data_IF_018115907461
#
_entry.id   IF_018115907461
#
_cell.length_a   1.000
_cell.length_b   1.000
_cell.length_c   1.000
_cell.angle_alpha   90.00
_cell.angle_beta   90.00
_cell.angle_gamma   90.00
#
_symmetry.space_group_name_H-M   'P 1'
#
loop_
_entity.id
_entity.type
_entity.pdbx_description
1 polymer ?
#
# COMPACT_ATOMS: atom_id res chain seq x y z
N UNK A 1 -25.69 -4.81 16.61
CA UNK A 1 -25.52 -3.87 15.66
C UNK A 1 -26.26 -4.53 14.12
N UNK A 2 -27.40 -3.63 13.56
CA UNK A 2 -27.55 -3.62 12.28
C UNK A 2 -27.84 -2.32 11.66
N UNK A 3 -26.89 -2.02 11.08
CA UNK A 3 -26.88 -1.32 9.92
C UNK A 3 -26.55 -1.82 9.15
N UNK A 4 -27.77 -1.70 7.96
CA UNK A 4 -27.75 -1.48 6.53
C UNK A 4 -27.45 -2.90 5.75
N UNK A 5 -28.72 -3.57 5.49
CA UNK A 5 -29.38 -4.55 4.61
C UNK A 5 -29.50 -3.55 2.84
N UNK A 6 -29.29 -2.37 3.32
CA UNK A 6 -29.18 -1.81 1.65
C UNK A 6 -28.41 -1.77 0.96
N UNK A 7 -27.29 -1.52 1.44
CA UNK A 7 -26.25 -1.47 0.21
C UNK A 7 -26.11 -2.77 -0.20
N UNK A 8 -26.03 -4.07 1.25
CA UNK A 8 -25.40 -5.22 0.30
C UNK A 8 -26.68 -5.57 -0.35
N UNK A 9 -28.35 -5.20 -0.73
CA UNK A 9 -28.98 -5.34 -1.71
C UNK A 9 -29.25 -4.22 -2.80
N UNK A 10 -28.26 -3.74 -2.95
CA UNK A 10 -28.29 -2.57 -3.84
C UNK A 10 -26.59 -3.51 -4.73
N UNK A 11 -25.96 -3.89 -4.16
CA UNK A 11 -24.72 -3.67 -5.01
C UNK A 11 -24.89 -5.60 -6.30
N UNK A 12 -25.70 -6.29 -6.19
CA UNK A 12 -25.96 -7.25 -7.26
C UNK A 12 -26.58 -5.75 -8.68
N UNK A 13 -27.31 -5.28 -8.14
CA UNK A 13 -27.62 -4.23 -9.30
C UNK A 13 -26.91 -3.18 -9.77
N UNK A 14 -25.33 -2.90 -9.02
CA UNK A 14 -23.99 -2.37 -9.28
C UNK A 14 -23.85 -2.96 -10.01
N UNK A 15 -23.27 -3.71 -9.73
CA UNK A 15 -22.23 -5.12 -10.75
C UNK A 15 -23.16 -5.55 -12.10
N UNK A 16 -24.55 -5.61 -12.37
CA UNK A 16 -25.20 -5.69 -13.48
C UNK A 16 -25.13 -4.58 -14.45
N UNK A 17 -24.89 -3.02 -13.64
CA UNK A 17 -25.05 -2.52 -14.09
C UNK A 17 -24.24 -1.80 -14.79
N UNK A 18 -23.10 -2.08 -13.99
CA UNK A 18 -21.25 -2.05 -14.50
C UNK A 18 -21.31 -2.75 -16.02
N UNK A 19 -21.66 -3.89 -15.53
CA UNK A 19 -21.38 -4.98 -17.53
C UNK A 19 -22.17 -4.39 -17.97
N UNK A 20 -23.02 -3.97 -17.99
CA UNK A 20 -23.67 -3.64 -19.02
C UNK A 20 -23.61 -2.01 -19.81
N UNK A 21 -23.05 -1.32 -18.57
CA UNK A 21 -22.48 -0.08 -19.12
C UNK A 21 -20.90 -0.26 -20.04
N UNK A 22 -20.17 -1.16 -19.28
CA UNK A 22 -19.23 -1.40 -20.15
C UNK A 22 -19.66 -2.05 -22.01
N UNK A 23 -20.71 -2.82 -21.71
CA UNK A 23 -21.09 -3.11 -22.58
C UNK A 23 -21.52 -2.34 -24.11
N UNK A 24 -21.70 -0.80 -23.61
CA UNK A 24 -22.93 -0.01 -24.59
C UNK A 24 -24.11 0.05 -24.19
N UNK A 25 -24.51 -0.47 -23.22
CA UNK A 25 -26.35 -0.45 -22.76
C UNK A 25 -25.95 0.21 -21.81
N UNK A 26 -26.31 1.12 -22.04
CA UNK A 26 -26.46 3.01 -21.24
C UNK A 26 -27.86 3.14 -20.87
N UNK A 27 -28.66 2.35 -21.79
CA UNK A 27 -30.06 3.22 -21.51
C UNK A 27 -30.88 3.40 -20.14
N UNK A 28 -31.16 2.32 -19.19
CA UNK A 28 -32.12 2.54 -18.35
C UNK A 28 -31.46 2.92 -16.66
N UNK A 29 -30.39 1.94 -16.47
CA UNK A 29 -30.14 1.93 -15.09
C UNK A 29 -28.85 2.80 -14.58
N UNK A 30 -28.12 2.86 -15.53
CA UNK A 30 -27.06 3.35 -15.13
C UNK A 30 -26.83 4.91 -14.22
N UNK A 31 -28.21 5.71 -14.70
CA UNK A 31 -28.09 7.21 -13.81
C UNK A 31 -28.38 6.70 -12.56
N UNK A 32 -29.01 6.06 -11.78
CA UNK A 32 -29.58 5.57 -10.69
C UNK A 32 -28.87 4.61 -10.06
N UNK A 33 -27.74 3.64 -10.40
CA UNK A 33 -27.04 2.69 -9.79
C UNK A 33 -25.64 2.98 -9.67
N UNK A 34 -25.02 4.00 -10.84
CA UNK A 34 -23.70 4.04 -10.66
C UNK A 34 -23.11 5.25 -11.12
N UNK A 35 -22.07 5.88 -10.35
CA UNK A 35 -21.62 6.97 -10.34
C UNK A 35 -21.15 7.34 -11.69
N UNK A 36 -19.85 6.88 -12.18
CA UNK A 36 -19.54 6.96 -13.17
C UNK A 36 -20.05 6.98 -14.60
N UNK A 37 -21.90 7.36 -14.47
CA UNK A 37 -21.91 6.97 -16.39
C UNK A 37 -23.10 7.89 -15.80
N UNK A 38 -23.50 8.91 -16.49
CA UNK A 38 -24.65 9.73 -16.34
C UNK A 38 -26.03 9.61 -17.06
N UNK A 39 -25.60 8.28 -17.83
CA UNK A 39 -27.01 8.05 -18.58
C UNK A 39 -27.33 8.61 -19.41
N UNK A 40 -27.69 7.92 -20.57
CA UNK A 40 -28.16 8.76 -22.09
C UNK A 40 -27.57 7.79 -23.24
N UNK A 41 -28.80 7.65 -24.47
CA UNK A 41 -28.15 6.89 -25.52
C UNK A 41 -27.11 7.63 -26.12
N UNK A 42 -26.73 8.66 -25.73
CA UNK A 42 -25.37 9.56 -27.01
C UNK A 42 -24.05 9.63 -25.74
N UNK A 43 -23.75 9.31 -25.00
CA UNK A 43 -22.73 9.26 -23.91
C UNK A 43 -23.00 7.58 -23.72
N UNK A 44 -21.84 7.05 -24.50
CA UNK A 44 -21.11 5.92 -24.44
C UNK A 44 -19.67 5.95 -23.57
N UNK A 45 -19.88 6.92 -22.21
CA UNK A 45 -18.93 6.40 -21.27
C UNK A 45 -17.14 6.82 -22.07
N UNK A 46 -17.17 7.76 -22.51
CA UNK A 46 -15.68 7.27 -23.73
C UNK A 46 -15.33 9.31 -23.17
N UNK A 47 -15.90 10.24 -22.98
CA UNK A 47 -15.68 11.52 -23.22
C UNK A 47 -15.03 12.14 -22.36
N UNK A 48 -15.61 11.88 -20.86
CA UNK A 48 -15.80 12.44 -19.71
C UNK A 48 -14.71 11.46 -18.29
N UNK A 49 -14.44 10.77 -18.51
CA UNK A 49 -13.88 9.80 -17.60
C UNK A 49 -12.41 10.04 -17.79
N UNK A 50 -11.95 10.86 -17.16
CA UNK A 50 -10.54 10.66 -17.19
C UNK A 50 -9.37 9.58 -16.62
N UNK A 51 -10.15 9.10 -15.64
CA UNK A 51 -9.98 7.73 -15.27
C UNK A 51 -9.52 6.33 -16.05
N UNK A 52 -10.28 6.14 -17.22
CA UNK A 52 -10.52 5.20 -18.51
C UNK A 52 -9.35 5.30 -19.27
N UNK A 53 -9.36 7.07 -19.80
CA UNK A 53 -7.84 7.10 -20.38
C UNK A 53 -6.69 6.71 -20.01
N UNK A 54 -6.30 7.40 -18.27
CA UNK A 54 -5.04 6.89 -17.82
C UNK A 54 -5.04 5.21 -17.44
N UNK A 55 -6.05 4.57 -18.08
CA UNK A 55 -6.26 2.93 -17.55
C UNK A 55 -5.71 2.64 -19.31
N UNK A 56 -5.45 2.71 -20.34
CA UNK A 56 -5.44 1.93 -21.76
C UNK A 56 -6.56 1.50 -21.99
N UNK A 57 -7.98 1.56 -21.31
CA UNK A 57 -9.14 1.03 -21.78
C UNK A 57 -9.99 1.88 -23.09
N UNK A 58 -9.48 2.16 -23.66
CA UNK A 58 -10.40 2.71 -24.99
C UNK A 58 -11.50 2.37 -25.08
N UNK A 59 -12.98 2.87 -25.41
CA UNK A 59 -14.12 2.74 -25.94
C UNK A 59 -14.32 1.20 -26.67
N UNK A 60 -14.77 0.48 -26.57
CA UNK A 60 -14.66 -0.57 -27.79
C UNK A 60 -13.63 -1.38 -27.49
N UNK A 61 -12.37 -1.67 -26.48
CA UNK A 61 -11.64 -2.51 -26.10
C UNK A 61 -11.80 -3.57 -25.58
N UNK A 62 -12.98 -3.84 -24.79
CA UNK A 62 -13.59 -5.08 -24.36
C UNK A 62 -14.98 -5.65 -25.78
N UNK A 63 -14.20 -5.80 -26.68
CA UNK A 63 -15.59 -6.92 -27.25
C UNK A 63 -16.54 -7.41 -25.98
N UNK A 64 -17.53 -7.12 -25.23
CA UNK A 64 -18.39 -8.13 -24.30
C UNK A 64 -18.85 -8.89 -25.04
N UNK A 65 -17.73 -10.31 -24.99
CA UNK A 65 -18.16 -12.02 -25.73
C UNK A 65 -18.83 -12.26 -24.21
N UNK A 66 -19.73 -13.28 -24.10
CA UNK A 66 -20.05 -13.66 -22.92
C UNK A 66 -19.18 -14.25 -22.00
N UNK A 67 -18.41 -14.74 -22.23
CA UNK A 67 -17.06 -15.70 -21.57
C UNK A 67 -16.95 -13.61 -20.85
N UNK A 68 -16.39 -12.72 -21.74
CA UNK A 68 -15.47 -11.60 -20.65
C UNK A 68 -17.10 -10.93 -20.23
N UNK A 69 -18.32 -11.30 -20.21
CA UNK A 69 -19.14 -10.39 -19.37
C UNK A 69 -18.56 -11.29 -17.67
N UNK A 70 -18.86 -12.71 -17.87
CA UNK A 70 -18.70 -13.72 -17.14
C UNK A 70 -16.56 -13.27 -16.18
N UNK A 71 -15.85 -12.96 -16.96
CA UNK A 71 -15.52 -12.87 -16.08
C UNK A 71 -14.47 -11.44 -15.35
N UNK A 72 -15.69 -10.52 -16.02
CA UNK A 72 -15.65 -8.76 -15.58
C UNK A 72 -16.91 -9.21 -14.46
N UNK A 73 -17.93 -9.74 -14.48
CA UNK A 73 -19.34 -10.36 -13.14
C UNK A 73 -17.63 -10.75 -12.18
N UNK A 74 -17.22 -11.74 -12.06
CA UNK A 74 -16.43 -12.43 -11.12
C UNK A 74 -15.41 -11.77 -10.18
N UNK A 75 -14.85 -10.90 -11.54
CA UNK A 75 -14.32 -9.92 -10.82
C UNK A 75 -14.56 -8.85 -10.00
N UNK A 76 -16.00 -8.21 -10.38
CA UNK A 76 -16.36 -7.36 -9.55
C UNK A 76 -17.24 -7.99 -8.24
N UNK A 77 -17.59 -9.15 -8.43
CA UNK A 77 -18.23 -9.95 -7.00
C UNK A 77 -16.73 -10.43 -6.27
N UNK A 78 -15.67 -10.63 -6.82
CA UNK A 78 -14.51 -10.56 -5.77
C UNK A 78 -14.38 -9.38 -4.77
N UNK A 79 -14.77 -8.01 -5.42
CA UNK A 79 -14.88 -7.01 -4.71
C UNK A 79 -15.64 -6.42 -4.30
N UNK A 80 -17.17 -6.74 -4.72
CA UNK A 80 -18.41 -6.31 -4.34
C UNK A 80 -19.18 -7.17 -4.05
N UNK A 81 -18.83 -8.45 -3.47
CA UNK A 81 -19.76 -9.54 -2.79
C UNK A 81 -20.10 -9.23 -1.48
N UNK A 82 -20.73 -9.64 -1.43
CA UNK A 82 -21.66 -9.73 0.29
C UNK A 82 -20.38 -10.30 1.10
N UNK A 83 -19.75 -11.22 0.67
CA UNK A 83 -18.64 -11.61 1.69
C UNK A 83 -17.63 -10.82 1.45
N UNK A 84 -17.00 -10.42 0.65
CA UNK A 84 -15.81 -9.42 1.00
C UNK A 84 -16.67 -8.07 1.35
N UNK A 85 -17.79 -7.45 1.19
CA UNK A 85 -18.30 -6.47 2.40
C UNK A 85 -18.37 -7.20 3.86
N UNK A 86 -18.74 -8.02 4.07
CA UNK A 86 -18.35 -8.95 5.47
C UNK A 86 -17.16 -8.68 5.88
N UNK A 87 -16.09 -9.05 5.40
CA UNK A 87 -14.60 -9.32 4.93
C UNK A 87 -14.24 -7.64 5.60
N UNK A 88 -14.78 -7.01 4.90
CA UNK A 88 -14.52 -5.17 4.91
C UNK A 88 -15.17 -4.54 6.60
N UNK A 89 -16.31 -5.15 6.50
CA UNK A 89 -16.99 -4.91 7.97
C UNK A 89 -16.17 -4.75 9.10
N UNK A 90 -15.89 -6.64 8.89
CA UNK A 90 -15.33 -7.07 10.26
C UNK A 90 -13.97 -6.77 10.36
N UNK A 91 -13.22 -6.23 9.32
CA UNK A 91 -11.90 -6.29 9.29
C UNK A 91 -11.01 -7.66 8.86
N UNK A 92 -11.42 -8.57 8.28
CA UNK A 92 -10.80 -9.58 7.81
C UNK A 92 -10.29 -9.72 6.42
N UNK A 93 -10.15 -8.43 5.96
CA UNK A 93 -9.82 -8.82 4.56
C UNK A 93 -8.33 -8.98 4.60
N UNK A 94 -7.62 -9.14 3.80
CA UNK A 94 -5.68 -9.98 3.49
C UNK A 94 -5.42 -8.14 3.80
N UNK A 95 -5.49 -7.22 3.28
CA UNK A 95 -5.05 -6.20 3.34
C UNK A 95 -5.22 -5.51 5.00
N UNK A 96 -6.45 -5.60 5.88
CA UNK A 96 -6.27 -5.34 7.63
C UNK A 96 -5.19 -6.32 8.23
N UNK A 97 -5.46 -7.87 7.61
CA UNK A 97 -4.48 -8.69 8.42
C UNK A 97 -2.96 -8.15 8.06
N UNK A 98 -2.41 -8.13 6.67
CA UNK A 98 -1.37 -7.55 6.80
C UNK A 98 -1.04 -6.37 7.57
N UNK A 99 -1.78 -5.16 7.76
CA UNK A 99 -1.85 -4.25 7.74
C UNK A 99 -1.79 -4.12 9.61
N UNK A 100 -2.34 -5.05 10.10
CA UNK A 100 -1.72 -5.89 11.64
C UNK A 100 -0.66 -6.20 12.14
N UNK A 101 -0.25 -7.30 10.90
CA UNK A 101 1.03 -7.90 11.31
C UNK A 101 2.10 -6.86 11.66
N UNK A 102 2.01 -6.04 10.30
CA UNK A 102 3.28 -4.87 10.11
C UNK A 102 3.22 -4.51 11.12
N UNK A 103 2.33 -3.83 11.61
CA UNK A 103 2.35 -3.17 12.87
C UNK A 103 2.61 -3.86 14.36
N UNK A 104 2.45 -4.73 14.32
CA UNK A 104 2.67 -5.49 15.50
C UNK A 104 3.93 -5.91 15.24
N UNK A 105 4.64 -6.60 14.11
CA UNK A 105 6.10 -6.27 13.97
C UNK A 105 6.94 -5.02 14.24
N UNK A 106 6.13 -4.13 14.29
CA UNK A 106 6.35 -2.08 14.29
C UNK A 106 6.81 -2.37 16.33
N UNK A 107 5.52 -3.07 16.77
CA UNK A 107 5.88 -2.66 18.00
C UNK A 107 6.57 -4.14 18.96
N UNK A 108 6.46 -5.33 18.44
CA UNK A 108 6.99 -6.12 18.93
C UNK A 108 8.41 -6.24 17.82
N UNK A 109 9.45 -5.92 17.08
CA UNK A 109 10.45 -6.44 16.76
C UNK A 109 10.78 -7.39 17.17
N UNK A 110 11.43 -8.11 16.27
CA UNK A 110 11.99 -9.62 16.82
C UNK A 110 13.05 -9.49 16.88
N UNK A 111 13.73 -8.51 17.41
CA UNK A 111 15.20 -8.41 17.92
C UNK A 111 15.12 -8.10 19.36
N UNK A 112 14.06 -7.27 20.01
CA UNK A 112 13.46 -7.04 21.49
C UNK A 112 12.95 -8.50 21.63
N UNK A 113 13.28 -8.84 23.09
CA UNK A 113 12.21 -9.44 23.57
C UNK A 113 11.39 -8.50 24.69
N UNK A 114 10.29 -8.92 25.13
CA UNK A 114 9.04 -8.01 25.99
C UNK A 114 8.11 -8.41 26.81
N UNK A 115 9.25 -9.67 27.49
CA UNK A 115 8.45 -10.66 28.44
C UNK A 115 7.06 -9.82 29.35
N UNK A 116 7.46 -8.75 30.04
CA UNK A 116 6.55 -8.17 30.72
C UNK A 116 5.29 -7.51 30.09
N UNK A 117 5.39 -6.97 28.98
CA UNK A 117 4.66 -6.14 28.01
C UNK A 117 4.57 -6.44 26.80
N UNK A 118 4.47 -7.85 26.21
CA UNK A 118 4.31 -7.81 25.05
C UNK A 118 2.80 -8.17 24.76
N UNK A 119 2.15 -9.14 25.19
CA UNK A 119 0.67 -9.05 25.39
C UNK A 119 0.29 -7.47 24.87
N UNK A 120 0.12 -6.38 26.31
CA UNK A 120 -0.25 -4.84 25.74
C UNK A 120 0.11 -4.03 25.01
N UNK A 121 1.52 -4.11 24.11
CA UNK A 121 1.87 -4.05 22.97
C UNK A 121 0.88 -4.43 22.01
N UNK A 122 1.15 -5.62 22.05
CA UNK A 122 0.61 -6.11 20.81
C UNK A 122 -1.23 -5.41 20.54
N UNK A 123 -1.92 -5.49 22.11
CA UNK A 123 -3.23 -5.21 22.39
C UNK A 123 -3.20 -3.52 21.79
N UNK A 124 -2.29 -2.73 21.89
CA UNK A 124 -2.01 -1.41 22.18
C UNK A 124 -2.22 -1.24 20.09
N UNK A 125 -0.88 -2.14 19.63
CA UNK A 125 -0.84 -2.01 18.29
C UNK A 125 -2.21 -2.54 17.52
N UNK A 126 -3.25 -3.36 17.69
CA UNK A 126 -4.32 -3.98 17.32
C UNK A 126 -5.34 -2.96 17.19
N UNK A 127 -5.42 -2.11 18.73
CA UNK A 127 -6.36 -1.03 18.86
C UNK A 127 -5.82 -0.04 17.96
N UNK A 128 -4.82 0.47 17.95
CA UNK A 128 -4.46 1.76 16.69
C UNK A 128 -4.90 1.35 15.21
N UNK A 129 -4.84 -0.11 14.89
CA UNK A 129 -4.98 -0.61 13.34
C UNK A 129 -6.65 -0.35 13.16
N UNK A 130 -6.76 -0.77 14.13
CA UNK A 130 -8.43 -0.12 13.81
C UNK A 130 -9.45 0.95 14.55
N UNK A 131 -8.47 2.06 15.17
CA UNK A 131 -9.12 3.10 15.23
C UNK A 131 -8.00 4.48 15.05
N UNK A 132 -8.82 5.36 14.42
CA UNK A 132 -7.75 6.51 14.15
C UNK A 132 -6.97 6.62 15.52
N UNK A 133 -5.85 7.43 15.85
CA UNK A 133 -4.81 7.39 16.61
C UNK A 133 -5.04 8.42 17.99
N UNK A 134 -6.26 9.51 17.39
CA UNK A 134 -6.96 9.96 18.62
C UNK A 134 -8.26 9.53 19.38
N UNK A 135 -8.86 8.32 18.27
CA UNK A 135 -10.15 7.70 19.00
C UNK A 135 -9.13 6.26 19.92
N UNK A 136 -7.99 6.29 19.30
CA UNK A 136 -7.15 4.27 20.31
C UNK A 136 -7.30 5.13 21.28
N UNK A 137 -6.10 6.58 21.55
CA UNK A 137 -5.71 7.08 22.53
C UNK A 137 -7.07 7.32 23.46
N UNK A 138 -8.43 8.10 22.87
CA UNK A 138 -9.07 8.40 24.15
C UNK A 138 -10.05 7.29 24.65
N UNK A 139 -9.58 5.84 23.80
CA UNK A 139 -10.41 4.63 24.17
C UNK A 139 -9.29 4.67 25.09
N UNK A 140 -7.86 4.10 25.18
CA UNK A 140 -7.43 3.80 26.22
C UNK A 140 -6.92 4.78 27.15
N UNK A 141 -7.36 6.13 27.62
CA UNK A 141 -7.42 7.10 28.20
C UNK A 141 -8.69 6.94 29.49
N UNK A 142 -9.83 6.58 28.56
CA UNK A 142 -10.83 5.94 29.27
C UNK A 142 -10.92 4.90 29.91
N UNK A 143 -10.32 4.33 29.55
CA UNK A 143 -9.72 2.36 30.31
C UNK A 143 -8.75 2.60 31.77
N UNK A 144 -8.26 3.25 31.56
CA UNK A 144 -7.45 4.26 32.51
C UNK A 144 -7.73 5.37 33.52
N UNK A 145 -9.55 5.33 33.49
CA UNK A 145 -10.49 6.31 34.30
C UNK A 145 -10.22 7.50 33.81
N UNK A 146 -8.63 8.29 32.96
CA UNK A 146 -8.42 9.14 32.71
C UNK A 146 -9.01 10.04 31.19
N UNK A 147 -10.78 9.50 31.14
CA UNK A 147 -10.92 10.13 29.97
C UNK A 147 -11.35 11.52 29.46
N UNK A 148 -10.65 11.78 28.46
CA UNK A 148 -10.82 13.50 27.86
C UNK A 148 -12.52 13.93 27.41
N UNK A 149 -12.71 15.20 28.10
CA UNK A 149 -14.00 15.72 28.20
C UNK A 149 -14.09 15.84 26.50
N UNK A 150 -15.26 15.88 26.08
CA UNK A 150 -15.81 15.96 24.37
C UNK A 150 -15.19 17.09 23.75
N UNK A 151 -14.85 17.71 24.70
CA UNK A 151 -14.81 19.46 23.65
C UNK A 151 -13.30 19.81 24.73
N UNK A 152 -12.54 18.83 25.54
CA UNK A 152 -11.33 19.30 26.01
C UNK A 152 -10.02 19.59 25.00
N UNK A 153 -8.93 20.70 25.46
CA UNK A 153 -8.19 21.73 24.88
C UNK A 153 -7.38 20.41 24.01
N UNK A 154 -7.17 18.89 24.75
CA UNK A 154 -6.29 18.04 24.36
C UNK A 154 -7.28 17.39 23.04
N UNK A 155 -8.34 16.55 23.53
CA UNK A 155 -8.96 16.61 22.05
C UNK A 155 -8.85 17.08 21.43
N UNK A 156 -9.27 18.72 21.29
CA UNK A 156 -9.19 19.16 20.07
C UNK A 156 -7.65 19.29 19.34
N UNK A 157 -6.57 19.52 20.53
CA UNK A 157 -5.14 18.82 19.85
C UNK A 157 -5.17 17.91 18.68
N UNK A 158 -5.51 17.10 19.60
CA UNK A 158 -5.62 15.70 18.59
C UNK A 158 -5.92 15.40 17.34
N UNK A 159 -7.43 16.11 17.37
CA UNK A 159 -7.83 16.03 15.64
C UNK A 159 -7.15 17.01 14.97
N UNK A 160 -6.23 17.87 15.55
CA UNK A 160 -5.91 18.72 15.07
C UNK A 160 -4.46 18.05 14.33
N UNK A 161 -4.13 17.37 14.69
CA UNK A 161 -2.87 16.72 14.78
C UNK A 161 -2.86 15.45 13.61
N UNK A 162 -4.60 14.88 14.10
CA UNK A 162 -4.39 14.05 12.62
C UNK A 162 -4.70 14.73 11.52
N UNK A 163 -5.49 15.60 11.34
CA UNK A 163 -5.75 16.70 10.30
C UNK A 163 -4.48 17.16 9.66
N UNK A 164 -3.57 17.84 10.57
CA UNK A 164 -1.86 18.11 9.84
C UNK A 164 -1.88 17.08 9.11
N UNK A 165 -1.51 15.68 9.86
CA UNK A 165 -0.87 14.45 9.15
C UNK A 165 -1.60 13.87 7.82
N UNK A 166 -2.79 14.18 7.85
CA UNK A 166 -3.57 13.93 6.55
C UNK A 166 -3.36 14.71 5.51
N UNK A 167 -3.45 15.84 5.62
CA UNK A 167 -3.00 16.77 4.80
C UNK A 167 -1.96 16.90 4.54
N UNK A 168 -0.17 16.39 5.10
CA UNK A 168 0.55 16.55 4.93
C UNK A 168 0.89 15.17 3.84
N UNK A 169 -0.09 14.49 3.92
CA UNK A 169 0.56 13.28 3.07
C UNK A 169 -1.10 13.73 1.96
N UNK A 170 -1.81 13.71 1.80
CA UNK A 170 -2.52 14.85 0.75
C UNK A 170 -1.28 15.92 0.03
N UNK A 171 -1.04 16.45 0.39
CA UNK A 171 0.06 17.53 0.02
C UNK A 171 1.36 16.97 -0.90
N UNK A 172 1.71 16.17 -0.24
CA UNK A 172 2.98 15.33 -0.29
C UNK A 172 2.59 14.57 -1.80
N UNK A 173 1.22 13.86 -2.63
CA UNK A 173 0.74 14.03 -3.58
C UNK A 173 0.24 14.65 -4.68
N UNK A 174 0.38 15.91 -4.36
CA UNK A 174 0.28 16.57 -5.44
C UNK A 174 1.69 17.13 -6.42
N UNK A 175 1.12 17.28 -7.43
CA UNK A 175 1.93 17.14 -9.10
C UNK A 175 3.00 18.37 -8.56
N UNK A 176 2.68 19.63 -7.89
CA UNK A 176 3.50 20.35 -7.67
C UNK A 176 4.77 19.92 -6.41
N UNK A 177 4.38 19.15 -5.21
CA UNK A 177 5.64 18.57 -4.76
C UNK A 177 6.58 17.23 -5.52
N UNK A 178 5.26 16.57 -6.67
CA UNK A 178 6.18 15.00 -7.06
C UNK A 178 7.58 16.10 -7.80
N UNK A 179 6.88 17.18 -8.66
CA UNK A 179 7.56 17.86 -9.40
C UNK A 179 9.16 18.72 -8.78
N UNK A 180 8.93 19.11 -7.62
CA UNK A 180 9.76 19.81 -6.72
C UNK A 180 10.47 18.94 -6.34
N UNK A 181 10.60 16.87 -6.25
CA UNK A 181 10.83 16.15 -5.80
C UNK A 181 12.09 16.02 -6.43
N UNK A 182 11.70 16.17 -7.71
CA UNK A 182 12.12 14.95 -9.24
C UNK A 182 13.24 16.71 -9.65
N UNK A 183 13.00 17.78 -9.38
CA UNK A 183 13.84 18.71 -9.28
C UNK A 183 15.09 19.13 -8.33
N UNK A 184 14.81 18.26 -6.89
CA UNK A 184 15.66 17.80 -6.24
C UNK A 184 16.56 17.25 -6.38
N UNK A 185 16.38 16.01 -6.82
CA UNK A 185 16.75 14.90 -7.24
C UNK A 185 17.51 15.10 -8.37
N UNK A 186 17.12 15.43 -9.49
CA UNK A 186 18.20 16.16 -10.38
C UNK A 186 19.09 16.99 -9.86
N UNK A 187 19.31 18.17 -8.87
CA UNK A 187 20.21 18.69 -8.35
C UNK A 187 20.98 17.97 -7.71
N UNK A 188 20.64 16.93 -6.69
CA UNK A 188 21.19 15.86 -6.23
C UNK A 188 22.43 15.31 -6.85
N UNK A 189 21.56 14.70 -8.05
CA UNK A 189 22.45 14.23 -8.84
C UNK A 189 23.60 14.86 -9.66
N UNK A 190 22.93 16.06 -10.10
CA UNK A 190 24.16 16.89 -10.83
C UNK A 190 25.54 17.04 -9.96
N UNK A 191 24.85 17.38 -8.43
CA UNK A 191 26.52 17.91 -7.52
C UNK A 191 27.11 16.47 -7.12
N UNK A 192 26.71 15.44 -7.09
CA UNK A 192 27.16 14.15 -6.71
C UNK A 192 28.42 13.87 -8.26
N UNK A 193 28.05 14.09 -9.67
CA UNK A 193 28.65 14.35 -10.35
C UNK A 193 29.88 15.04 -10.73
N UNK A 194 29.20 16.09 -10.31
CA UNK A 194 30.36 17.46 -9.79
C UNK A 194 31.46 17.20 -8.84
N UNK A 195 30.89 16.42 -7.70
CA UNK A 195 31.79 16.15 -6.37
C UNK A 195 32.75 15.05 -7.02
N UNK A 196 32.26 14.01 -7.35
CA UNK A 196 32.39 12.66 -8.23
C UNK A 196 34.00 13.22 -9.44
N UNK A 197 33.67 14.17 -9.96
CA UNK A 197 34.95 15.05 -11.30
C UNK A 197 35.83 15.63 -10.13
N UNK A 198 35.55 16.47 -9.43
CA UNK A 198 36.62 17.18 -8.50
C UNK A 198 37.43 16.03 -7.70
N UNK A 199 36.47 15.22 -6.80
CA UNK A 199 37.68 14.13 -6.77
C UNK A 199 37.93 13.39 -7.14
N UNK A 200 38.85 13.14 -7.89
CA UNK A 200 39.12 11.94 -8.98
C UNK A 200 40.17 11.25 -7.34
N UNK A 201 39.41 10.70 -6.63
CA UNK A 201 40.29 9.87 -5.86
C UNK A 201 40.87 8.53 -6.82
N UNK A 202 42.37 9.19 -6.50
CA UNK A 202 43.26 7.89 -6.96
C UNK A 202 42.70 6.65 -6.05
N UNK A 203 42.57 6.10 -6.48
CA UNK A 203 42.26 4.69 -5.78
C UNK A 203 43.70 3.96 -5.55
N UNK A 204 44.02 4.21 -4.39
CA UNK A 204 45.28 3.89 -3.90
C UNK A 204 45.38 2.10 -4.46
N UNK A 205 44.36 1.74 -4.49
CA UNK A 205 44.45 0.16 -5.17
C UNK A 205 44.43 0.24 -6.40
N UNK A 206 45.99 -0.74 -6.65
CA UNK A 206 46.37 -0.93 -8.38
C UNK A 206 45.98 -2.24 -8.32
N UNK A 207 45.46 -2.35 -10.01
CA UNK A 207 44.73 -3.76 -9.86
C UNK A 207 46.18 -5.18 -9.44
N UNK A 208 45.70 -6.01 -8.93
CA UNK A 208 46.45 -6.77 -9.11
C UNK A 208 46.90 -6.89 -7.51
N UNK A 209 47.15 -5.46 -6.84
CA UNK A 209 47.63 -5.34 -5.35
C UNK A 209 47.63 -6.15 -3.91
N UNK A 210 46.20 -7.04 -3.92
CA UNK A 210 45.68 -7.90 -3.39
C UNK A 210 45.81 -9.39 -3.52
N UNK A 211 46.59 -9.86 -5.02
CA UNK A 211 46.68 -11.21 -5.33
C UNK A 211 47.93 -11.40 -4.41
N UNK A 212 47.85 -12.76 -3.40
CA UNK A 212 48.84 -13.75 -2.72
C UNK A 212 50.20 -13.69 -4.26
N UNK A 213 51.26 -13.14 -3.89
CA UNK A 213 52.61 -13.22 -4.40
C UNK A 213 52.74 -14.55 -4.70
N UNK A 214 52.34 -15.20 -5.77
CA UNK A 214 52.97 -16.77 -6.02
C UNK A 214 53.98 -17.09 -6.20
N UNK A 215 55.27 -17.27 -5.10
CA UNK A 215 55.95 -17.16 -5.24
C UNK A 215 56.16 -18.59 -5.88
N UNK A 216 57.09 -18.37 -7.14
CA UNK A 216 57.34 -19.53 -7.91
C UNK A 216 58.38 -20.98 -7.97
N UNK A 217 58.67 -20.76 -6.39
CA UNK A 217 60.02 -21.85 -6.48
C UNK A 217 59.28 -22.39 -5.01
N UNK A 218 57.74 -22.80 -4.87
CA UNK A 218 57.10 -23.59 -3.98
C UNK A 218 56.75 -25.14 -4.53
N UNK A 219 58.04 -26.03 -4.40
CA UNK A 219 57.26 -27.30 -4.53
C UNK A 219 56.38 -28.04 -4.07
N UNK A 220 56.14 -28.90 -4.73
CA UNK A 220 54.29 -29.52 -4.31
C UNK A 220 54.33 -30.04 -3.02
N UNK A 221 53.97 -29.15 -1.75
CA UNK A 221 53.83 -29.84 -0.63
C UNK A 221 52.41 -30.11 -0.16
N UNK A 222 51.99 -31.39 -0.35
CA UNK A 222 51.11 -32.35 -0.38
C UNK A 222 49.53 -31.75 0.41
N UNK A 223 49.05 -31.66 -0.11
CA UNK A 223 47.64 -31.03 0.35
C UNK A 223 46.95 -31.61 1.29
N UNK A 224 47.23 -31.10 2.54
CA UNK A 224 46.32 -31.81 3.68
C UNK A 224 44.86 -30.46 4.11
N UNK A 225 44.04 -31.03 3.82
CA UNK A 225 42.87 -30.62 4.09
C UNK A 225 42.56 -29.84 5.67
N UNK A 226 42.17 -28.54 5.05
CA UNK A 226 41.84 -27.68 6.79
C UNK A 226 40.67 -28.43 6.85
N UNK A 227 40.37 -28.82 8.32
CA UNK A 227 38.79 -29.31 8.85
C UNK A 227 38.56 -27.82 8.83
N UNK A 228 37.06 -27.43 8.25
CA UNK A 228 35.94 -26.80 8.39
C UNK A 228 35.10 -26.33 6.87
N UNK A 229 35.62 -26.44 5.84
CA UNK A 229 35.40 -26.20 4.55
C UNK A 229 33.69 -27.97 4.47
N UNK A 230 32.66 -27.64 4.56
CA UNK A 230 31.41 -28.54 4.21
C UNK A 230 31.41 -28.15 3.11
N UNK A 231 31.05 -28.96 2.16
CA UNK A 231 31.05 -29.52 0.63
C UNK A 231 29.62 -29.21 0.84
N UNK A 232 28.68 -28.15 0.33
CA UNK A 232 27.11 -28.81 -0.01
C UNK A 232 27.32 -29.08 -1.20
N UNK A 233 26.54 -30.53 -1.31
CA UNK A 233 26.22 -31.13 -2.68
C UNK A 233 24.90 -30.44 -2.93
N UNK A 234 24.41 -30.46 -3.91
CA UNK A 234 23.50 -30.05 -5.33
C UNK A 234 22.28 -31.09 -4.51
#
# INVERSE_FOLDING_TARGET
>A
MVTDNKFQKCLPCIVKSVVNCYSGNCSDTCRWSITLCNGGIKLAVGTNLLTLVVMVLQNGSLKPNKTDKLLIESLLEMKLSQTALNQMQFFSNTNKCESVNRTISTYLPKNKNFSRNAIGRASAAVLKVNNNRDVALAKTLKAVGCGLGRKSRAVVALKKYVNMKYMIVHIKKSLRVKFNRLKARKKQAINFLLNKRVRKRLSGYKKHQLEPKLCQNASPKEFVPQPGCSFWPD
#
